data_IF_111967701082
#
_entry.id   IF_111967701082
#
_cell.length_a   1.000
_cell.length_b   1.000
_cell.length_c   1.000
_cell.angle_alpha   90.00
_cell.angle_beta   90.00
_cell.angle_gamma   90.00
#
_symmetry.space_group_name_H-M   'P 1'
#
loop_
_entity.id
_entity.type
_entity.pdbx_description
1 polymer ?
#
# COMPACT_ATOMS: atom_id res chain seq x y z
N UNK A 1 11.19 42.53 0.26
CA UNK A 1 11.27 41.90 1.54
C UNK A 1 10.11 40.77 1.57
N UNK A 2 9.78 39.73 1.43
CA UNK A 2 8.34 39.00 1.11
C UNK A 2 7.39 39.04 2.50
N UNK A 3 8.10 39.14 3.91
CA UNK A 3 7.62 39.14 4.89
C UNK A 3 6.83 40.41 5.04
N UNK A 4 7.46 41.72 4.51
CA UNK A 4 6.99 42.93 4.42
C UNK A 4 5.46 42.81 3.46
N UNK A 5 5.88 42.30 2.52
CA UNK A 5 4.68 42.40 1.90
C UNK A 5 3.41 41.70 1.80
N UNK A 6 3.89 40.28 2.88
CA UNK A 6 2.82 39.63 3.63
C UNK A 6 2.25 40.50 4.52
N UNK A 7 2.71 40.96 5.32
CA UNK A 7 1.98 41.88 6.69
C UNK A 7 1.81 42.91 6.47
N UNK A 8 1.89 43.49 5.80
CA UNK A 8 0.71 44.90 4.45
C UNK A 8 -0.50 44.25 4.40
N UNK A 9 -0.72 42.90 3.29
CA UNK A 9 -1.65 42.49 3.09
C UNK A 9 -2.37 41.71 3.53
N UNK A 10 -2.40 41.37 4.98
CA UNK A 10 -2.47 40.56 6.02
C UNK A 10 -3.16 41.64 6.88
N UNK A 11 -2.45 42.88 7.45
CA UNK A 11 -3.29 44.24 7.48
C UNK A 11 -4.46 44.63 6.75
N UNK A 12 -4.18 44.70 5.66
CA UNK A 12 -5.48 45.50 4.52
C UNK A 12 -6.72 44.63 4.32
N UNK A 13 -6.78 43.01 4.81
CA UNK A 13 -7.79 42.62 4.73
C UNK A 13 -8.00 42.00 5.75
N UNK A 14 -7.45 42.12 6.83
CA UNK A 14 -8.01 41.51 7.98
C UNK A 14 -8.47 42.94 9.00
N UNK A 15 -7.69 44.11 9.09
CA UNK A 15 -8.09 45.29 9.34
C UNK A 15 -9.16 46.41 8.87
N UNK A 16 -8.59 46.21 7.31
CA UNK A 16 -9.25 47.15 6.32
C UNK A 16 -10.22 46.68 5.54
N UNK A 17 -10.33 45.06 5.38
CA UNK A 17 -11.23 44.58 4.08
C UNK A 17 -10.96 45.03 3.12
N UNK A 18 -9.95 45.71 2.96
CA UNK A 18 -10.07 46.32 0.98
C UNK A 18 -9.93 45.12 -0.15
N UNK A 19 -9.69 44.04 0.52
CA UNK A 19 -9.40 42.81 -0.77
C UNK A 19 -10.49 41.61 -0.46
N UNK A 20 -10.45 41.24 -1.84
CA UNK A 20 -11.18 39.36 -1.70
C UNK A 20 -10.98 38.78 -1.01
N UNK A 21 -11.30 37.53 -0.64
CA UNK A 21 -10.43 36.61 0.12
C UNK A 21 -9.74 35.32 -0.88
N UNK A 22 -10.24 35.59 -2.12
CA UNK A 22 -9.79 34.89 -2.95
C UNK A 22 -8.20 35.57 -3.51
N UNK A 23 -8.24 37.06 -3.96
CA UNK A 23 -7.23 37.39 -4.19
C UNK A 23 -6.23 37.64 -3.09
N UNK A 24 -6.30 37.92 -1.46
CA UNK A 24 -5.40 37.23 0.04
C UNK A 24 -4.62 36.54 -0.65
N UNK A 25 -5.59 34.91 -0.67
CA UNK A 25 -5.12 33.81 -0.52
C UNK A 25 -4.54 33.25 -2.19
N UNK A 26 -4.27 34.20 -2.83
CA UNK A 26 -3.22 34.25 -4.30
C UNK A 26 -1.99 34.38 -3.90
N UNK A 27 -2.10 36.17 -3.27
CA UNK A 27 -1.03 36.83 -3.06
C UNK A 27 -0.35 36.50 -1.88
N UNK A 28 -0.56 35.73 -0.97
CA UNK A 28 -0.23 34.44 0.83
C UNK A 28 0.72 33.81 -0.06
N UNK A 29 0.10 33.16 -0.77
CA UNK A 29 0.42 31.82 -1.72
C UNK A 29 1.97 32.11 -2.24
N UNK A 30 1.62 32.81 -3.13
CA UNK A 30 3.01 33.26 -3.95
C UNK A 30 4.06 34.09 -3.16
N UNK A 31 3.76 34.83 -1.91
CA UNK A 31 4.89 35.40 -1.61
C UNK A 31 5.52 34.56 -0.07
N UNK A 32 4.49 33.13 -0.20
CA UNK A 32 5.38 32.19 0.93
C UNK A 32 6.32 31.48 0.38
N UNK A 33 5.37 31.05 -0.99
CA UNK A 33 6.72 30.45 -1.90
C UNK A 33 7.84 31.22 -2.97
N UNK A 34 7.66 32.48 -2.57
CA UNK A 34 9.13 33.20 -2.81
C UNK A 34 9.69 33.22 -2.07
N UNK A 35 9.16 32.53 -0.07
CA UNK A 35 10.15 32.96 1.05
C UNK A 35 10.79 31.51 0.74
N UNK A 36 10.17 30.58 0.28
CA UNK A 36 10.29 28.98 0.26
C UNK A 36 11.59 28.96 -0.58
N UNK A 37 10.91 29.63 -1.81
CA UNK A 37 12.93 29.64 -2.94
C UNK A 37 13.93 30.10 -2.26
N UNK A 38 13.76 31.29 -1.50
CA UNK A 38 14.53 32.29 -0.81
C UNK A 38 15.99 31.56 0.14
N UNK A 39 15.09 30.72 0.83
CA UNK A 39 14.97 30.16 1.82
C UNK A 39 15.92 28.28 1.27
N UNK A 40 15.12 27.98 0.41
CA UNK A 40 15.89 27.08 -0.57
C UNK A 40 17.98 27.22 -0.85
N UNK A 41 17.53 28.28 -1.86
CA UNK A 41 18.66 28.97 -2.50
C UNK A 41 19.49 29.77 -1.43
N UNK A 42 19.47 29.87 -0.38
CA UNK A 42 20.20 30.18 0.86
C UNK A 42 20.77 28.83 1.69
N UNK A 43 20.29 27.80 1.19
CA UNK A 43 20.55 26.57 1.75
C UNK A 43 20.56 26.25 3.53
N UNK A 44 18.75 26.70 3.97
CA UNK A 44 18.55 26.69 5.24
C UNK A 44 17.24 26.16 5.12
N UNK A 45 16.74 25.52 3.73
CA UNK A 45 15.83 24.45 3.39
C UNK A 45 15.95 23.69 2.53
N UNK A 46 15.60 22.20 2.33
CA UNK A 46 15.85 21.52 1.39
C UNK A 46 15.03 21.26 0.61
N UNK A 47 14.97 21.24 -0.57
CA UNK A 47 13.96 20.92 -1.94
C UNK A 47 13.45 19.60 -0.72
N UNK A 48 12.55 19.58 -0.93
CA UNK A 48 11.30 18.43 -0.76
C UNK A 48 11.38 17.50 -2.09
N UNK A 49 11.89 16.15 -1.71
CA UNK A 49 11.52 15.38 -2.41
C UNK A 49 9.81 14.66 -3.50
N UNK A 50 10.20 14.39 -4.71
CA UNK A 50 8.56 14.54 -5.24
C UNK A 50 7.86 13.18 -4.73
N UNK A 51 6.80 13.76 -4.11
CA UNK A 51 5.62 12.00 -4.12
C UNK A 51 6.22 10.81 -4.85
N UNK A 52 6.36 9.71 -3.76
CA UNK A 52 6.30 8.48 -4.30
C UNK A 52 5.72 8.24 -5.27
N UNK A 53 5.74 7.21 -6.49
CA UNK A 53 4.54 6.66 -6.96
C UNK A 53 4.80 5.12 -6.76
N UNK A 54 3.80 5.38 -5.64
CA UNK A 54 3.65 3.75 -4.93
C UNK A 54 3.31 2.57 -5.84
N UNK A 55 2.43 3.18 -7.23
CA UNK A 55 1.72 2.16 -8.25
C UNK A 55 3.25 1.32 -8.89
N UNK A 56 3.72 2.64 -9.42
CA UNK A 56 4.61 2.00 -10.28
C UNK A 56 5.43 1.02 -9.18
N UNK A 57 6.28 1.27 -8.38
CA UNK A 57 7.16 0.98 -7.11
C UNK A 57 6.35 -0.63 -7.34
N UNK A 58 5.13 -0.73 -6.75
CA UNK A 58 4.23 -2.21 -6.49
C UNK A 58 4.54 -3.16 -7.95
N UNK A 59 4.12 -2.44 -8.97
CA UNK A 59 4.49 -3.20 -10.41
C UNK A 59 5.60 -3.63 -10.27
N UNK A 60 6.84 -3.10 -10.27
CA UNK A 60 8.33 -3.17 -10.26
C UNK A 60 8.44 -4.58 -9.52
N UNK A 61 7.89 -4.84 -7.65
CA UNK A 61 8.15 -5.27 -7.10
C UNK A 61 7.12 -6.73 -7.25
N UNK A 62 6.34 -6.67 -7.71
CA UNK A 62 5.49 -8.07 -8.51
C UNK A 62 6.15 -7.84 -9.56
N UNK A 63 6.78 -8.00 -10.65
CA UNK A 63 7.64 -8.20 -11.71
C UNK A 63 8.72 -9.01 -11.29
N UNK A 64 8.83 -8.81 -10.24
CA UNK A 64 10.44 -9.14 -9.73
C UNK A 64 10.38 -10.42 -8.58
N UNK A 65 9.02 -10.43 -8.26
CA UNK A 65 8.55 -11.52 -7.31
C UNK A 65 8.40 -12.81 -8.32
N UNK A 66 7.61 -12.17 -9.54
CA UNK A 66 6.80 -13.60 -10.20
C UNK A 66 7.87 -14.30 -10.87
N UNK A 67 9.22 -14.28 -11.37
CA UNK A 67 10.21 -14.66 -11.45
C UNK A 67 10.88 -15.77 -10.66
N UNK A 68 10.19 -16.03 -9.69
CA UNK A 68 11.21 -16.65 -8.32
C UNK A 68 10.03 -18.11 -7.71
N UNK A 69 8.82 -18.02 -8.38
CA UNK A 69 7.88 -19.10 -7.63
C UNK A 69 7.28 -19.80 -8.64
N UNK A 70 7.29 -20.14 -9.26
CA UNK A 70 6.98 -21.33 -10.72
C UNK A 70 8.38 -21.63 -11.28
N UNK A 71 9.57 -21.59 -11.51
CA UNK A 71 10.16 -22.07 -11.80
C UNK A 71 11.32 -23.32 -11.54
N UNK A 72 10.62 -23.21 -9.77
CA UNK A 72 11.59 -24.16 -8.39
C UNK A 72 10.71 -25.31 -8.56
N UNK A 73 9.69 -25.94 -8.42
CA UNK A 73 8.74 -27.08 -8.92
C UNK A 73 8.99 -27.78 -10.32
N UNK A 74 9.55 -29.38 -10.12
CA UNK A 74 9.64 -29.43 -11.90
C UNK A 74 8.52 -30.46 -11.31
N UNK A 75 7.86 -31.51 -12.74
CA UNK A 75 6.79 -32.17 -12.80
C UNK A 75 7.18 -33.50 -11.30
N UNK A 76 8.26 -33.87 -11.09
CA UNK A 76 8.54 -35.14 -9.99
C UNK A 76 8.23 -34.19 -9.05
N UNK A 77 8.95 -33.40 -8.86
CA UNK A 77 8.43 -32.62 -7.02
C UNK A 77 7.14 -33.23 -7.04
N UNK A 78 5.71 -32.44 -8.05
CA UNK A 78 4.48 -32.41 -8.08
C UNK A 78 4.01 -33.65 -7.54
N UNK A 79 4.77 -35.08 -8.52
CA UNK A 79 4.07 -36.22 -8.46
C UNK A 79 4.58 -36.71 -7.12
N UNK A 80 5.84 -36.23 -6.37
CA UNK A 80 5.71 -36.88 -4.93
C UNK A 80 5.50 -36.90 -4.00
N UNK A 81 4.64 -35.13 -4.33
CA UNK A 81 3.92 -34.68 -2.90
C UNK A 81 2.59 -35.04 -3.38
N UNK A 82 2.18 -35.91 -4.56
CA UNK A 82 0.85 -36.17 -4.48
C UNK A 82 0.86 -37.86 -4.41
N UNK A 83 1.67 -38.26 -4.65
CA UNK A 83 1.97 -39.76 -4.24
C UNK A 83 2.30 -39.82 -2.70
N UNK A 84 2.59 -39.04 -1.92
CA UNK A 84 2.89 -38.48 -0.11
C UNK A 84 1.60 -38.34 0.15
N UNK A 85 0.71 -37.55 -0.37
CA UNK A 85 -0.48 -36.97 -0.09
C UNK A 85 -1.65 -38.50 0.07
N UNK A 86 -1.08 -39.04 -0.89
CA UNK A 86 -2.31 -40.79 -1.60
C UNK A 86 -2.17 -41.31 -0.37
N UNK A 87 -0.26 -41.83 -0.13
CA UNK A 87 -0.45 -42.70 0.77
C UNK A 87 -0.78 -43.02 2.28
N UNK A 88 -0.86 -41.08 2.66
CA UNK A 88 -1.30 -40.88 3.65
C UNK A 88 -3.15 -40.99 4.26
N UNK A 89 -3.59 -40.92 2.99
CA UNK A 89 -5.14 -41.21 2.66
C UNK A 89 -5.39 -42.62 3.08
N UNK A 90 -4.57 -43.38 2.80
CA UNK A 90 -4.81 -44.93 2.67
C UNK A 90 -4.17 -45.31 4.07
N UNK A 91 -3.62 -44.88 4.65
CA UNK A 91 -3.18 -45.13 6.03
C UNK A 91 -4.13 -44.83 6.85
N UNK A 92 -4.75 -44.15 6.70
CA UNK A 92 -6.55 -43.47 7.71
C UNK A 92 -7.35 -44.92 7.01
N UNK A 93 -7.24 -45.38 8.24
CA UNK A 93 -8.70 -46.56 7.85
C UNK A 93 -9.49 -46.12 8.83
N UNK A 94 -10.50 -46.52 8.04
CA UNK A 94 -12.25 -45.80 8.67
C UNK A 94 -12.21 -46.41 10.53
N UNK A 95 -11.14 -47.42 10.45
CA UNK A 95 -11.34 -47.77 12.04
C UNK A 95 -10.95 -46.98 12.74
N UNK A 96 -9.85 -46.23 12.14
CA UNK A 96 -9.03 -44.92 12.78
C UNK A 96 -9.71 -44.04 13.35
N UNK A 97 -10.86 -43.56 12.34
CA UNK A 97 -11.95 -42.24 12.00
C UNK A 97 -13.15 -42.72 13.24
N UNK A 98 -13.20 -43.34 14.17
CA UNK A 98 -14.43 -44.16 14.29
C UNK A 98 -15.54 -44.01 13.81
N UNK A 99 -15.40 -43.92 12.48
CA UNK A 99 -16.76 -43.90 11.72
C UNK A 99 -17.79 -44.83 11.10
N UNK A 100 -17.96 -45.54 12.28
CA UNK A 100 -19.42 -46.50 12.65
C UNK A 100 -20.14 -45.83 11.08
N UNK A 101 -20.32 -46.05 10.19
CA UNK A 101 -21.67 -46.24 9.22
C UNK A 101 -22.89 -46.76 9.36
N UNK A 102 -23.41 -46.78 10.61
CA UNK A 102 -24.38 -47.33 11.27
C UNK A 102 -25.59 -46.17 11.38
N UNK A 103 -26.55 -46.20 10.46
CA UNK A 103 -27.98 -45.44 10.39
C UNK A 103 -28.63 -45.72 12.20
N UNK A 104 -28.40 -44.57 13.12
CA UNK A 104 -28.81 -45.51 14.59
C UNK A 104 -30.31 -45.66 14.72
N UNK A 105 -31.08 -45.96 13.42
CA UNK A 105 -32.54 -46.13 13.68
C UNK A 105 -33.24 -47.59 12.89
N UNK A 106 -32.22 -48.09 11.85
CA UNK A 106 -32.66 -49.15 11.19
C UNK A 106 -31.25 -50.47 11.21
N UNK A 107 -30.27 -50.45 11.30
CA UNK A 107 -29.63 -51.28 11.38
C UNK A 107 -29.24 -52.11 10.23
N UNK A 108 -28.85 -51.89 9.00
CA UNK A 108 -28.55 -52.20 7.85
C UNK A 108 -26.88 -51.81 7.51
N UNK A 109 -26.27 -52.16 7.15
CA UNK A 109 -25.09 -52.22 6.26
C UNK A 109 -25.22 -52.46 5.45
N UNK A 110 -24.38 -51.55 4.49
CA UNK A 110 -23.99 -50.86 3.13
C UNK A 110 -22.11 -51.60 3.16
#
# INVERSE_FOLDING_TARGET
DARKAHDSLTEDYYKNGLMSKEDFDHYHGEIWDGLGRDKIAAGYLTVPEPPRDLEAEIDQLRAANFDTTLTGFNDADLENINKSLKGNIDEISEESLGIKNECPKCGYEW
#
